data_IF_208848889019
#
_entry.id   IF_208848889019
#
_cell.length_a   1.000
_cell.length_b   1.000
_cell.length_c   1.000
_cell.angle_alpha   90.00
_cell.angle_beta   90.00
_cell.angle_gamma   90.00
#
_symmetry.space_group_name_H-M   'P 1'
#
loop_
_entity.id
_entity.type
_entity.pdbx_description
1 polymer ?
#
# COMPACT_ATOMS: atom_id res chain seq x y z
N UNK A 1 -8.72 -75.78 -58.66
CA UNK A 1 -7.23 -76.10 -58.38
C UNK A 1 -6.83 -74.95 -57.64
N UNK A 2 -6.56 -75.12 -55.97
CA UNK A 2 -5.98 -74.13 -55.08
C UNK A 2 -5.97 -72.32 -55.04
N UNK A 3 -6.83 -72.43 -54.00
CA UNK A 3 -6.36 -72.25 -52.59
C UNK A 3 -5.20 -71.04 -52.20
N UNK A 4 -5.55 -70.24 -51.48
CA UNK A 4 -5.02 -69.59 -50.58
C UNK A 4 -6.13 -68.12 -50.17
N UNK A 5 -6.21 -68.75 -49.09
CA UNK A 5 -6.58 -67.59 -48.20
C UNK A 5 -5.79 -66.47 -47.25
N UNK A 6 -5.54 -65.43 -47.36
CA UNK A 6 -5.27 -64.52 -45.85
C UNK A 6 -6.21 -63.44 -45.74
N UNK A 7 -7.07 -63.45 -44.50
CA UNK A 7 -6.89 -62.35 -43.28
C UNK A 7 -6.00 -61.90 -43.33
N UNK A 8 -6.50 -60.05 -43.34
CA UNK A 8 -6.03 -59.18 -42.78
C UNK A 8 -7.02 -58.37 -41.78
N UNK A 9 -6.75 -58.71 -40.53
CA UNK A 9 -7.23 -57.81 -39.19
C UNK A 9 -6.99 -56.26 -39.71
N UNK A 10 -7.72 -55.64 -39.67
CA UNK A 10 -8.23 -54.41 -39.37
C UNK A 10 -7.73 -53.84 -38.42
N UNK A 11 -6.67 -52.83 -37.68
CA UNK A 11 -6.66 -52.51 -35.99
C UNK A 11 -6.87 -51.37 -36.47
N UNK A 12 -8.14 -51.01 -35.79
CA UNK A 12 -8.55 -49.39 -35.32
C UNK A 12 -7.44 -49.04 -34.44
N UNK A 13 -6.57 -48.43 -34.57
CA UNK A 13 -6.01 -47.32 -33.68
C UNK A 13 -6.83 -46.03 -32.97
N UNK A 14 -7.46 -46.57 -31.87
CA UNK A 14 -7.74 -45.50 -31.27
C UNK A 14 -6.82 -44.55 -30.13
N UNK A 15 -6.26 -43.23 -31.07
CA UNK A 15 -5.66 -42.04 -30.32
C UNK A 15 -6.38 -41.75 -29.15
N UNK A 16 -5.97 -42.31 -27.85
CA UNK A 16 -6.59 -41.17 -26.58
C UNK A 16 -5.57 -40.35 -26.21
N UNK A 17 -6.06 -39.04 -26.32
CA UNK A 17 -5.86 -37.85 -26.06
C UNK A 17 -5.78 -37.91 -25.00
N UNK A 18 -4.64 -38.27 -23.76
CA UNK A 18 -4.68 -38.09 -22.76
C UNK A 18 -4.26 -36.41 -22.28
N UNK A 19 -5.00 -35.69 -21.88
CA UNK A 19 -5.23 -34.58 -21.40
C UNK A 19 -4.15 -34.64 -19.51
N UNK A 20 -2.94 -34.34 -19.59
CA UNK A 20 -2.13 -34.17 -18.97
C UNK A 20 -2.39 -32.63 -18.25
N UNK A 21 -3.77 -32.76 -17.15
CA UNK A 21 -4.18 -31.88 -16.39
C UNK A 21 -2.70 -32.05 -14.95
N UNK A 22 -2.09 -31.44 -15.50
CA UNK A 22 -0.34 -30.92 -14.57
C UNK A 22 -1.20 -30.75 -13.04
N UNK A 23 -0.65 -31.62 -11.97
CA UNK A 23 -1.29 -30.97 -10.58
C UNK A 23 -0.76 -29.57 -10.01
N UNK A 24 -2.02 -28.73 -9.93
CA UNK A 24 -1.18 -27.74 -9.35
C UNK A 24 0.02 -27.95 -8.65
N UNK A 25 0.52 -27.83 -8.54
CA UNK A 25 1.96 -28.06 -7.38
C UNK A 25 1.45 -26.87 -6.41
N UNK A 26 1.31 -27.54 -5.16
CA UNK A 26 0.80 -27.08 -3.74
C UNK A 26 2.29 -26.74 -3.14
N UNK A 27 2.58 -25.62 -3.23
CA UNK A 27 3.73 -25.38 -3.10
C UNK A 27 3.82 -25.48 -1.43
N UNK A 28 4.75 -26.62 -0.66
CA UNK A 28 4.64 -26.87 0.51
C UNK A 28 5.27 -26.30 1.27
N UNK A 29 4.94 -25.34 2.45
CA UNK A 29 5.09 -24.48 3.39
C UNK A 29 6.46 -25.01 3.60
N UNK A 30 7.51 -24.24 3.47
CA UNK A 30 8.95 -24.56 4.71
C UNK A 30 9.27 -25.48 5.94
N UNK A 31 9.62 -26.58 5.78
CA UNK A 31 9.95 -27.37 6.81
C UNK A 31 10.59 -26.67 8.11
N UNK A 32 11.07 -25.21 7.89
CA UNK A 32 11.48 -24.80 8.80
C UNK A 32 10.67 -23.34 9.38
N UNK A 33 10.60 -23.08 10.82
CA UNK A 33 10.07 -21.69 11.56
C UNK A 33 10.71 -20.55 11.25
N UNK A 34 9.87 -19.54 10.67
CA UNK A 34 10.17 -18.54 10.32
C UNK A 34 10.14 -17.51 11.51
N UNK A 35 11.19 -16.82 11.70
CA UNK A 35 11.65 -16.24 12.76
C UNK A 35 12.36 -14.34 12.37
N UNK A 36 11.63 -13.66 13.33
CA UNK A 36 12.42 -12.57 13.09
C UNK A 36 11.47 -11.05 14.09
N UNK A 37 11.81 -9.94 13.94
CA UNK A 37 11.52 -9.36 14.48
C UNK A 37 10.30 -8.33 14.13
N UNK A 38 9.26 -8.23 14.71
CA UNK A 38 8.31 -7.16 14.27
C UNK A 38 8.35 -5.53 14.55
N UNK A 39 7.14 -5.17 14.45
CA UNK A 39 7.69 -3.71 14.37
C UNK A 39 7.62 -3.11 15.97
N UNK A 40 7.15 -3.20 16.66
CA UNK A 40 6.91 -3.22 18.17
C UNK A 40 8.03 -4.23 18.80
N UNK A 41 9.50 -4.27 18.10
CA UNK A 41 10.54 -5.31 18.80
C UNK A 41 10.11 -6.68 18.94
N UNK A 42 9.06 -6.95 19.14
CA UNK A 42 8.88 -8.51 19.65
C UNK A 42 9.12 -9.41 19.25
N UNK A 43 10.21 -10.66 19.55
CA UNK A 43 10.87 -11.95 18.73
C UNK A 43 9.26 -12.57 18.47
N UNK A 44 9.36 -13.21 16.77
CA UNK A 44 7.73 -13.72 16.35
C UNK A 44 8.94 -14.69 15.69
N UNK A 45 7.76 -16.27 15.94
CA UNK A 45 8.58 -17.69 15.53
C UNK A 45 7.25 -18.18 14.92
N UNK A 46 7.32 -17.92 13.78
CA UNK A 46 6.08 -18.80 13.08
C UNK A 46 6.21 -20.07 12.68
N UNK A 47 5.33 -21.08 12.74
CA UNK A 47 5.52 -22.76 12.42
C UNK A 47 4.85 -22.46 11.20
N UNK A 48 3.65 -22.28 10.70
CA UNK A 48 2.85 -21.59 10.11
C UNK A 48 1.74 -20.85 9.48
N UNK A 49 1.52 -20.62 8.28
CA UNK A 49 0.51 -19.30 8.28
C UNK A 49 -0.46 -19.77 7.06
N UNK A 50 -0.96 -20.91 6.93
CA UNK A 50 -2.05 -21.61 6.44
C UNK A 50 -3.19 -20.77 6.59
N UNK A 51 -3.53 -20.43 7.61
CA UNK A 51 -4.80 -19.80 8.22
C UNK A 51 -4.41 -18.19 8.42
N UNK A 52 -4.45 -17.21 7.61
CA UNK A 52 -3.73 -16.11 8.07
C UNK A 52 -5.17 -14.85 8.09
N UNK A 53 -5.49 -14.06 9.20
CA UNK A 53 -6.02 -13.04 9.28
C UNK A 53 -5.24 -11.81 9.40
N UNK A 54 -5.71 -11.16 8.04
CA UNK A 54 -5.32 -9.43 8.39
C UNK A 54 -6.17 -8.34 9.15
N UNK A 55 -5.55 -7.38 9.89
CA UNK A 55 -6.77 -6.85 10.49
C UNK A 55 -6.14 -5.42 9.83
N UNK A 56 -6.02 -4.99 8.58
CA UNK A 56 -5.32 -3.61 8.05
C UNK A 56 -5.50 -4.40 6.30
N UNK A 57 -6.37 -3.86 5.90
CA UNK A 57 -6.95 -3.91 4.28
C UNK A 57 -5.47 -3.48 3.38
N UNK A 58 -4.43 -2.82 3.89
CA UNK A 58 -3.41 -2.43 3.18
C UNK A 58 -2.50 -3.63 3.19
N UNK A 59 -2.33 -4.36 4.68
CA UNK A 59 -2.02 -5.33 4.85
C UNK A 59 -2.01 -6.90 4.41
N UNK A 60 -3.72 -7.03 3.80
CA UNK A 60 -4.33 -8.04 3.55
C UNK A 60 -3.64 -8.10 1.70
N UNK A 61 -3.74 -6.68 1.09
CA UNK A 61 -3.40 -6.82 -0.02
C UNK A 61 -1.93 -7.22 -0.22
N UNK A 62 -0.89 -6.56 0.81
CA UNK A 62 0.54 -6.98 0.44
C UNK A 62 0.66 -8.52 0.67
N UNK A 63 -0.24 -9.10 1.77
CA UNK A 63 0.04 -10.49 2.07
C UNK A 63 -0.44 -11.13 0.52
N UNK A 64 -1.71 -10.80 -0.20
CA UNK A 64 -1.61 -11.24 -1.14
C UNK A 64 -1.13 -11.29 -2.50
N UNK A 65 -0.79 -10.16 -2.23
CA UNK A 65 0.66 -9.85 -3.41
C UNK A 65 1.58 -10.72 -3.48
N UNK A 66 2.31 -11.19 -2.41
CA UNK A 66 3.03 -11.87 -1.39
C UNK A 66 2.72 -13.44 -2.02
N UNK A 67 1.95 -13.78 -2.52
CA UNK A 67 1.14 -14.84 -3.24
C UNK A 67 0.23 -16.15 -1.98
N UNK A 68 0.15 -14.75 -0.52
CA UNK A 68 -0.19 -15.83 0.24
C UNK A 68 -2.06 -15.96 0.65
N UNK A 69 -2.65 -16.35 0.86
CA UNK A 69 -4.05 -16.78 1.22
C UNK A 69 -4.39 -15.86 2.63
N UNK A 70 -6.12 -15.95 2.65
CA UNK A 70 -6.15 -15.34 3.82
C UNK A 70 -7.74 -16.10 3.99
N UNK A 71 -7.70 -16.55 5.44
CA UNK A 71 -9.31 -16.55 6.00
C UNK A 71 -9.96 -15.73 6.62
N UNK A 72 -9.45 -14.34 6.69
CA UNK A 72 -10.52 -13.61 7.72
C UNK A 72 -9.64 -12.05 7.09
N UNK A 73 -10.58 -11.07 7.03
CA UNK A 73 -9.98 -9.65 7.03
C UNK A 73 -10.81 -8.30 7.50
N UNK A 74 -10.45 -7.36 7.83
CA UNK A 74 -11.38 -6.53 8.16
C UNK A 74 -11.65 -6.07 6.86
N UNK A 75 -12.65 -5.08 7.00
CA UNK A 75 -14.16 -4.07 6.19
C UNK A 75 -13.24 -3.68 5.09
N UNK A 76 -12.01 -3.00 5.85
CA UNK A 76 -11.17 -2.11 4.68
C UNK A 76 -10.65 -2.36 3.55
N UNK A 77 -10.33 -3.61 3.88
CA UNK A 77 -9.97 -4.87 2.83
C UNK A 77 -10.80 -4.49 1.44
N UNK A 78 -12.39 -4.69 1.56
CA UNK A 78 -13.04 -4.46 0.40
C UNK A 78 -13.47 -3.18 0.36
N UNK A 79 -13.73 -2.17 1.43
CA UNK A 79 -14.43 -1.16 1.18
C UNK A 79 -13.61 0.29 0.95
N UNK A 80 -11.83 -0.03 1.13
CA UNK A 80 -11.15 1.04 0.91
C UNK A 80 -10.42 0.58 -0.40
N UNK A 81 -9.94 -0.98 0.32
CA UNK A 81 -8.69 -0.96 -0.91
C UNK A 81 -9.50 -1.78 -2.55
N UNK A 82 -10.54 -2.10 -1.90
CA UNK A 82 -10.99 -3.36 -3.29
C UNK A 82 -11.24 -4.17 -3.73
N UNK A 83 -10.46 -5.36 -2.68
CA UNK A 83 -9.69 -6.58 -2.67
C UNK A 83 -10.90 -7.58 -3.04
N UNK A 84 -11.38 -8.22 -4.27
CA UNK A 84 -11.73 -9.16 -4.66
C UNK A 84 -11.44 -10.49 -3.90
N UNK A 85 -11.78 -10.81 -2.03
CA UNK A 85 -11.72 -11.62 -1.16
C UNK A 85 -12.70 -12.62 -2.26
N UNK A 86 -12.44 -14.13 -1.69
CA UNK A 86 -12.71 -15.75 -2.10
C UNK A 86 -14.07 -15.18 -1.09
N UNK A 87 -15.06 -15.96 -1.09
CA UNK A 87 -16.78 -16.20 -0.80
C UNK A 87 -16.20 -17.37 0.87
N UNK A 88 -15.01 -17.76 0.88
CA UNK A 88 -14.39 -18.13 2.24
C UNK A 88 -14.03 -17.16 3.41
N UNK A 89 -13.62 -16.13 2.75
CA UNK A 89 -12.55 -14.69 3.73
C UNK A 89 -13.90 -14.14 4.43
N UNK A 90 -13.66 -14.51 5.77
CA UNK A 90 -14.77 -13.64 6.70
C UNK A 90 -14.39 -12.41 7.13
N UNK A 91 -15.06 -11.25 7.10
CA UNK A 91 -15.05 -10.14 7.61
C UNK A 91 -14.98 -9.92 9.11
N UNK A 92 -13.92 -9.50 9.88
CA UNK A 92 -14.15 -9.90 11.31
C UNK A 92 -13.63 -8.20 11.78
N UNK A 93 -14.71 -7.55 11.01
CA UNK A 93 -14.69 -6.15 11.87
C UNK A 93 -14.11 -4.93 10.89
N UNK A 94 -14.28 -3.77 11.40
CA UNK A 94 -13.63 -2.88 10.82
C UNK A 94 -12.07 -2.16 11.32
N UNK A 95 -11.35 -1.70 10.71
CA UNK A 95 -9.75 -1.68 10.78
C UNK A 95 -9.61 -0.91 12.53
N UNK A 96 -10.59 -0.59 13.06
CA UNK A 96 -10.02 0.33 14.03
C UNK A 96 -10.26 -0.70 15.03
N UNK A 97 -11.35 -0.93 15.09
CA UNK A 97 -12.19 -1.69 16.17
C UNK A 97 -11.73 -3.40 15.44
N UNK A 98 -10.91 -4.25 15.48
CA UNK A 98 -11.84 -5.27 14.72
C UNK A 98 -12.12 -6.45 16.27
N UNK A 99 -12.86 -7.48 15.39
CA UNK A 99 -13.41 -8.05 16.20
C UNK A 99 -12.99 -9.04 16.72
N UNK A 100 -12.28 -9.23 17.98
CA UNK A 100 -11.21 -10.43 18.74
C UNK A 100 -11.97 -11.67 18.34
N UNK A 101 -13.59 -12.15 19.17
CA UNK A 101 -13.92 -12.81 18.85
C UNK A 101 -14.46 -13.50 17.44
N UNK A 102 -14.59 -12.76 16.19
CA UNK A 102 -14.44 -13.56 15.05
C UNK A 102 -13.25 -14.01 14.37
N UNK A 103 -12.23 -13.17 14.92
CA UNK A 103 -10.36 -13.67 14.62
C UNK A 103 -10.23 -14.89 15.22
N UNK A 104 -10.68 -15.32 16.43
CA UNK A 104 -10.42 -16.43 17.58
C UNK A 104 -11.29 -17.63 16.53
N UNK A 105 -12.38 -16.90 16.17
CA UNK A 105 -13.56 -17.92 15.73
C UNK A 105 -12.66 -18.93 14.21
N UNK A 106 -12.38 -17.83 13.69
CA UNK A 106 -11.52 -18.59 12.24
C UNK A 106 -10.32 -19.58 12.72
N UNK A 107 -9.85 -19.89 14.25
CA UNK A 107 -8.73 -19.99 14.37
C UNK A 107 -7.32 -20.15 13.39
N UNK A 108 -7.12 -18.87 13.48
CA UNK A 108 -5.58 -18.77 12.36
C UNK A 108 -4.29 -19.06 13.63
N UNK A 109 -3.58 -19.46 12.50
CA UNK A 109 -2.16 -19.73 12.87
C UNK A 109 -1.38 -18.50 12.64
N UNK A 110 -2.08 -17.27 12.12
CA UNK A 110 -0.84 -16.05 11.93
C UNK A 110 -2.03 -14.87 11.66
N UNK A 111 -1.77 -14.08 12.54
CA UNK A 111 -2.58 -12.68 12.33
C UNK A 111 -1.84 -11.46 12.19
N UNK A 112 -2.05 -10.94 11.19
CA UNK A 112 -1.19 -9.58 10.60
C UNK A 112 -1.77 -8.53 11.35
N UNK A 113 -0.99 -7.69 12.04
CA UNK A 113 -1.31 -6.07 12.62
C UNK A 113 -0.51 -5.16 12.27
N UNK A 114 -1.41 -3.69 12.30
CA UNK A 114 -0.74 -2.50 12.27
C UNK A 114 -0.15 -2.33 13.42
N UNK A 115 1.14 -1.99 13.80
CA UNK A 115 1.76 -0.90 14.89
C UNK A 115 0.92 0.35 15.25
N UNK A 116 0.23 1.39 13.99
CA UNK A 116 0.02 2.25 14.09
C UNK A 116 -1.18 2.60 14.56
N UNK A 117 -1.99 1.49 14.70
CA UNK A 117 -3.40 1.35 15.12
C UNK A 117 -3.89 0.93 16.26
N UNK A 118 -4.59 1.96 16.96
CA UNK A 118 -4.43 1.51 18.54
C UNK A 118 -5.31 0.29 19.24
N UNK A 119 -6.56 0.03 18.04
CA UNK A 119 -7.21 -1.01 18.31
C UNK A 119 -7.08 -2.31 17.78
N UNK A 120 -5.71 -2.19 17.35
CA UNK A 120 -4.70 -3.61 16.93
C UNK A 120 -3.73 -3.64 18.09
N UNK A 121 -3.45 -2.52 18.62
CA UNK A 121 -2.17 -2.94 19.76
C UNK A 121 -2.63 -3.29 20.78
N UNK A 122 -4.30 -2.97 20.95
CA UNK A 122 -4.71 -3.76 22.44
C UNK A 122 -5.58 -4.94 22.34
N UNK A 123 -5.13 -5.68 21.64
CA UNK A 123 -5.35 -6.87 20.84
C UNK A 123 -4.35 -7.89 21.17
N UNK A 124 -3.40 -7.36 21.93
CA UNK A 124 -1.83 -8.29 21.84
C UNK A 124 -2.06 -9.17 23.09
N UNK A 125 -1.97 -8.50 24.39
CA UNK A 125 -2.51 -9.24 25.69
C UNK A 125 -3.40 -10.55 25.29
N UNK A 126 -4.32 -10.22 24.61
CA UNK A 126 -5.77 -11.09 23.98
C UNK A 126 -5.69 -12.06 23.07
N UNK A 127 -4.66 -11.98 22.39
CA UNK A 127 -4.22 -13.05 21.39
C UNK A 127 -2.83 -13.51 21.50
N UNK A 128 -1.87 -12.86 22.49
CA UNK A 128 -0.98 -14.08 23.35
C UNK A 128 -1.46 -14.71 24.37
N UNK A 129 -2.48 -14.32 25.50
CA UNK A 129 -3.24 -15.09 25.72
C UNK A 129 -4.26 -16.06 25.61
N UNK A 130 -5.20 -16.06 24.12
CA UNK A 130 -4.73 -17.69 23.39
C UNK A 130 -4.09 -18.32 22.85
N UNK A 131 -2.76 -17.97 22.93
CA UNK A 131 -1.69 -18.74 22.19
C UNK A 131 -1.74 -18.53 20.44
N UNK A 132 -2.14 -17.43 20.00
CA UNK A 132 -2.30 -16.83 18.38
C UNK A 132 -1.23 -16.20 18.31
N UNK A 133 -0.35 -17.01 17.21
CA UNK A 133 0.94 -16.42 16.48
C UNK A 133 0.43 -14.48 15.82
N UNK A 134 1.08 -14.01 16.45
CA UNK A 134 0.80 -12.41 15.48
C UNK A 134 1.74 -11.82 15.61
N UNK A 135 2.08 -10.93 14.61
CA UNK A 135 3.36 -9.63 14.49
C UNK A 135 2.59 -8.80 14.39
N UNK A 136 3.35 -7.66 14.19
CA UNK A 136 3.11 -6.35 13.87
C UNK A 136 3.58 -6.00 13.21
N UNK A 137 3.58 -5.04 12.05
CA UNK A 137 4.11 -4.65 10.76
C UNK A 137 3.61 -3.04 10.24
N UNK A 138 4.98 -2.02 10.40
CA UNK A 138 4.60 -0.73 9.91
C UNK A 138 5.38 -0.70 8.63
N UNK A 139 4.89 0.50 7.62
CA UNK A 139 5.14 0.89 6.42
C UNK A 139 4.80 2.12 6.22
N UNK A 140 6.44 2.79 6.55
CA UNK A 140 5.91 4.45 6.50
C UNK A 140 6.50 5.01 5.27
N UNK A 141 7.17 4.04 4.52
CA UNK A 141 8.01 4.27 3.44
C UNK A 141 8.43 3.38 2.33
N UNK A 142 8.76 3.64 0.98
CA UNK A 142 8.94 2.94 0.05
C UNK A 142 10.04 1.41 0.64
N UNK A 143 11.11 1.81 1.51
CA UNK A 143 11.91 1.08 2.22
C UNK A 143 11.24 -0.23 2.66
N UNK A 144 10.19 0.49 4.02
CA UNK A 144 9.66 -0.73 4.47
C UNK A 144 8.83 -1.19 3.71
N UNK A 145 7.92 -0.95 3.05
CA UNK A 145 7.19 -2.03 1.96
C UNK A 145 7.99 -2.83 1.45
N UNK A 146 9.25 -2.21 0.80
CA UNK A 146 9.95 -3.52 0.04
C UNK A 146 10.66 -4.43 1.76
N UNK A 147 10.62 -4.00 2.56
CA UNK A 147 10.80 -5.24 3.37
C UNK A 147 9.66 -5.81 3.84
N UNK A 148 8.51 -5.53 4.17
CA UNK A 148 7.30 -6.34 4.40
C UNK A 148 7.04 -7.30 3.90
N UNK A 149 6.89 -7.05 2.15
CA UNK A 149 6.86 -7.90 1.22
C UNK A 149 7.70 -8.82 0.57
N UNK A 150 8.72 -8.36 1.09
CA UNK A 150 10.73 -9.35 0.96
C UNK A 150 9.74 -10.56 1.77
N UNK A 151 9.50 -9.84 3.17
CA UNK A 151 9.26 -11.25 4.02
C UNK A 151 8.14 -11.89 3.91
N UNK A 152 7.07 -11.72 3.36
CA UNK A 152 5.72 -12.21 3.13
C UNK A 152 6.19 -13.00 1.80
N UNK A 153 6.84 -13.16 0.74
CA UNK A 153 7.42 -13.66 -0.25
C UNK A 153 8.01 -14.49 -0.07
N UNK A 154 8.97 -14.55 1.19
CA UNK A 154 10.04 -15.84 1.78
C UNK A 154 8.86 -16.45 2.82
N UNK A 155 7.98 -15.80 3.02
CA UNK A 155 6.97 -17.03 3.55
C UNK A 155 6.58 -17.97 3.06
N UNK A 156 5.77 -17.16 1.76
CA UNK A 156 5.01 -17.95 1.08
C UNK A 156 6.08 -18.47 -0.19
N UNK A 157 7.43 -18.70 -0.58
CA UNK A 157 8.12 -19.51 -1.40
C UNK A 157 8.22 -18.42 -2.58
N UNK A 158 7.57 -17.50 -2.35
CA UNK A 158 7.52 -16.86 -3.98
C UNK A 158 8.20 -15.44 -4.11
N UNK A 159 9.41 -15.84 -4.24
CA UNK A 159 10.57 -14.68 -4.28
C UNK A 159 10.52 -13.85 -6.06
N UNK A 160 9.83 -14.86 -7.09
CA UNK A 160 9.63 -13.78 -8.01
C UNK A 160 8.30 -13.08 -8.02
N UNK A 161 7.44 -12.93 -6.58
CA UNK A 161 6.74 -12.03 -6.58
C UNK A 161 7.32 -10.53 -5.90
N UNK A 162 8.65 -10.78 -5.15
CA UNK A 162 9.19 -9.87 -5.00
C UNK A 162 9.71 -9.05 -6.20
N UNK A 163 10.79 -10.00 -7.04
CA UNK A 163 11.18 -9.34 -8.37
C UNK A 163 10.10 -8.52 -9.13
N UNK A 164 8.70 -8.90 -9.09
CA UNK A 164 7.68 -8.40 -9.88
C UNK A 164 7.03 -7.06 -8.72
N UNK A 165 6.76 -7.11 -7.43
CA UNK A 165 6.36 -6.10 -6.95
C UNK A 165 6.98 -5.06 -6.25
N UNK A 166 8.18 -5.41 -5.49
CA UNK A 166 9.51 -4.89 -4.69
C UNK A 166 10.37 -4.57 -6.07
N UNK A 167 11.55 -5.03 -6.66
CA UNK A 167 12.62 -4.74 -6.98
C UNK A 167 12.27 -4.02 -8.59
N UNK A 168 11.24 -4.41 -9.25
CA UNK A 168 10.59 -3.57 -10.20
C UNK A 168 10.13 -2.53 -9.48
N UNK A 169 9.62 -2.36 -9.24
CA UNK A 169 9.32 -1.06 -8.43
C UNK A 169 9.80 0.01 -7.91
N UNK A 170 11.23 -0.71 -7.43
CA UNK A 170 12.63 0.02 -6.55
C UNK A 170 13.03 0.55 -7.93
N UNK A 171 13.54 -0.26 -8.94
CA UNK A 171 14.44 0.62 -10.10
C UNK A 171 13.73 1.45 -10.88
N UNK A 172 12.05 1.29 -11.10
CA UNK A 172 11.36 2.65 -11.86
C UNK A 172 11.24 3.73 -10.36
N UNK A 173 11.39 3.75 -9.61
CA UNK A 173 11.43 4.81 -8.28
C UNK A 173 12.73 5.65 -8.76
N UNK A 174 13.97 5.25 -8.69
CA UNK A 174 15.00 5.28 -8.82
C UNK A 174 15.17 6.09 -10.47
N UNK A 175 14.63 5.39 -11.03
CA UNK A 175 14.63 6.38 -12.50
C UNK A 175 13.71 7.63 -13.09
N UNK A 176 13.02 7.57 -11.94
CA UNK A 176 11.97 8.57 -11.48
C UNK A 176 12.79 9.93 -10.89
N UNK A 177 13.47 9.55 -10.05
CA UNK A 177 14.24 10.43 -8.76
C UNK A 177 15.37 10.68 -10.01
N UNK A 178 15.75 9.96 -10.83
CA UNK A 178 17.17 10.40 -11.60
C UNK A 178 16.48 11.48 -12.75
N UNK A 179 15.32 11.29 -13.42
CA UNK A 179 14.84 12.05 -14.26
C UNK A 179 14.57 12.99 -13.54
N UNK A 180 13.62 13.51 -11.89
CA UNK A 180 13.40 14.76 -11.85
C UNK A 180 14.80 15.56 -11.44
N UNK A 181 16.02 14.53 -10.90
CA UNK A 181 16.98 15.55 -10.70
C UNK A 181 17.77 16.32 -11.81
N UNK A 182 17.36 15.51 -13.07
CA UNK A 182 17.99 16.30 -14.30
C UNK A 182 17.38 17.63 -14.84
N UNK A 183 16.33 17.60 -14.60
CA UNK A 183 15.09 18.69 -15.05
C UNK A 183 15.00 19.97 -14.00
N UNK A 184 15.18 19.81 -12.66
CA UNK A 184 15.31 20.14 -11.33
C UNK A 184 16.70 21.65 -11.95
N UNK A 185 15.97 23.28 -12.29
CA UNK A 185 16.42 24.08 -11.96
C UNK A 185 16.52 24.36 -10.59
N UNK A 186 15.69 24.31 -9.76
CA UNK A 186 15.49 25.01 -8.63
C UNK A 186 14.69 23.93 -7.83
N UNK A 187 14.72 23.62 -6.69
CA UNK A 187 13.42 23.12 -5.81
C UNK A 187 12.13 23.77 -5.45
N UNK A 188 10.86 23.13 -6.00
CA UNK A 188 10.17 24.00 -5.95
C UNK A 188 9.30 23.68 -4.59
N UNK A 189 8.92 24.71 -4.04
CA UNK A 189 8.55 25.33 -2.71
C UNK A 189 7.27 24.68 -2.65
N UNK A 190 6.70 23.63 -1.74
CA UNK A 190 5.29 22.73 -1.35
C UNK A 190 4.63 23.07 0.14
N UNK A 191 3.52 23.41 0.22
CA UNK A 191 3.06 22.92 1.21
C UNK A 191 2.05 21.92 1.35
N UNK A 192 2.32 20.74 2.10
CA UNK A 192 1.62 19.23 2.06
C UNK A 192 0.46 19.40 3.48
N UNK A 193 -0.68 19.44 3.36
CA UNK A 193 -1.45 19.13 3.74
C UNK A 193 -2.55 17.60 3.92
N UNK A 194 -2.84 17.73 5.26
CA UNK A 194 -3.89 16.41 5.26
C UNK A 194 -5.11 17.16 5.44
N UNK A 195 -6.47 16.91 4.51
CA UNK A 195 -7.79 17.84 5.30
C UNK A 195 -8.57 16.39 5.83
N UNK A 196 -9.47 16.67 6.56
CA UNK A 196 -10.58 15.97 7.37
C UNK A 196 -11.35 16.66 7.30
N UNK A 197 -12.26 15.84 7.57
CA UNK A 197 -14.23 16.82 7.37
C UNK A 197 -13.82 17.14 8.69
N UNK A 198 -13.05 17.20 9.75
CA UNK A 198 -13.16 18.06 11.08
C UNK A 198 -12.18 19.03 11.40
N UNK A 199 -10.94 19.46 9.99
CA UNK A 199 -9.98 20.41 10.16
C UNK A 199 -8.98 19.66 9.14
N UNK A 200 -7.80 20.50 8.92
CA UNK A 200 -6.32 20.33 8.25
C UNK A 200 -5.57 20.75 8.78
N UNK A 201 -4.34 19.68 8.56
CA UNK A 201 -2.78 19.85 8.94
C UNK A 201 -1.69 19.89 7.93
N UNK A 202 -0.98 20.75 8.23
CA UNK A 202 0.42 20.68 7.55
C UNK A 202 1.41 19.53 8.00
N UNK A 203 1.94 18.65 6.78
CA UNK A 203 2.80 17.58 7.23
C UNK A 203 4.04 17.43 6.42
N UNK A 204 4.93 16.88 7.16
CA UNK A 204 6.43 16.97 6.64
C UNK A 204 6.87 15.53 6.32
N UNK A 205 7.94 15.24 6.13
CA UNK A 205 8.70 13.49 6.00
C UNK A 205 8.34 12.44 7.11
N UNK A 206 7.57 12.89 8.19
CA UNK A 206 6.37 12.08 8.76
C UNK A 206 4.94 11.01 8.08
N UNK A 207 5.02 11.58 7.15
CA UNK A 207 4.18 10.68 6.05
C UNK A 207 4.94 10.79 4.65
N UNK A 208 4.75 9.39 4.39
CA UNK A 208 5.22 8.40 2.91
C UNK A 208 4.93 9.71 1.57
N UNK A 209 3.71 10.44 1.51
CA UNK A 209 3.55 11.63 0.74
C UNK A 209 4.84 12.53 0.84
N UNK A 210 4.90 12.90 1.70
CA UNK A 210 6.13 14.04 2.52
C UNK A 210 7.37 13.43 2.15
N UNK A 211 7.78 12.31 2.21
CA UNK A 211 9.17 11.41 2.42
C UNK A 211 9.33 11.35 0.72
N UNK A 212 8.21 10.85 -0.13
CA UNK A 212 8.57 11.15 -1.70
C UNK A 212 8.63 12.71 -2.16
N UNK A 213 7.99 13.94 -1.98
CA UNK A 213 8.26 14.91 -2.34
C UNK A 213 10.05 15.74 -1.79
N UNK A 214 10.18 15.13 -0.59
CA UNK A 214 11.44 15.69 -0.10
C UNK A 214 12.94 14.84 -1.21
N UNK A 215 12.70 13.37 -1.58
CA UNK A 215 13.09 12.39 -2.47
C UNK A 215 13.49 13.12 -3.92
N UNK A 216 11.78 13.60 -4.24
CA UNK A 216 11.86 14.15 -5.46
C UNK A 216 12.47 15.41 -5.58
N UNK A 217 13.04 15.99 -4.56
CA UNK A 217 14.03 17.59 -4.48
C UNK A 217 12.80 18.24 -4.15
N UNK A 218 11.59 18.34 -3.95
CA UNK A 218 10.61 19.45 -3.22
C UNK A 218 11.34 19.77 -1.85
N UNK A 219 10.78 21.47 -2.25
CA UNK A 219 11.10 21.99 -0.57
C UNK A 219 9.71 22.28 0.27
N UNK A 220 9.77 21.36 1.24
CA UNK A 220 8.24 21.73 2.24
C UNK A 220 8.63 22.89 2.97
N UNK A 221 7.99 23.46 2.43
CA UNK A 221 7.73 24.71 3.67
C UNK A 221 8.01 24.79 5.16
N UNK A 222 6.92 23.64 5.48
CA UNK A 222 7.17 23.15 6.85
C UNK A 222 8.77 23.25 7.76
N UNK A 223 9.61 23.06 6.67
CA UNK A 223 11.19 23.06 7.22
C UNK A 223 11.85 23.72 7.82
N UNK A 224 10.94 25.46 7.25
CA UNK A 224 11.54 27.00 7.98
C UNK A 224 10.36 27.17 8.54
N UNK A 225 8.65 26.72 8.25
CA UNK A 225 7.64 26.95 9.06
C UNK A 225 7.07 26.08 9.82
N UNK A 226 7.89 25.62 10.96
CA UNK A 226 7.61 24.26 11.46
C UNK A 226 6.37 24.63 12.67
N UNK A 227 5.70 25.77 13.13
CA UNK A 227 4.55 26.21 13.44
C UNK A 227 3.80 25.90 12.70
N UNK A 228 3.38 25.84 11.39
CA UNK A 228 2.35 25.02 10.96
C UNK A 228 1.97 23.73 10.71
N UNK A 229 3.16 22.89 11.71
CA UNK A 229 2.55 21.11 11.79
C UNK A 229 1.97 21.36 13.58
N UNK A 230 2.03 22.69 13.69
CA UNK A 230 0.92 22.50 14.95
C UNK A 230 -0.39 23.57 14.49
N UNK A 231 -0.45 24.41 14.01
CA UNK A 231 -1.53 24.82 13.66
C UNK A 231 -1.38 25.71 12.42
N UNK A 232 -2.59 25.39 11.42
CA UNK A 232 -2.22 25.36 9.63
C UNK A 232 -3.16 26.86 9.81
N UNK A 233 -1.72 28.27 9.83
CA UNK A 233 -1.78 29.02 9.86
C UNK A 233 -2.09 30.03 9.16
N UNK A 234 -3.13 30.73 7.77
CA UNK A 234 -3.59 31.54 6.89
C UNK A 234 -1.83 32.41 7.08
N UNK A 235 -1.86 33.43 8.01
CA UNK A 235 -0.80 34.20 7.74
C UNK A 235 0.65 33.56 7.68
N UNK A 236 1.10 32.50 8.20
CA UNK A 236 1.77 31.74 7.99
C UNK A 236 1.81 31.16 6.68
N UNK A 237 0.85 30.46 6.09
CA UNK A 237 1.14 30.11 4.53
C UNK A 237 0.91 31.51 3.45
N UNK A 238 0.37 32.16 3.80
CA UNK A 238 0.74 33.89 3.03
C UNK A 238 1.97 34.43 3.00
N UNK A 239 2.76 34.34 4.13
CA UNK A 239 3.84 34.82 4.46
C UNK A 239 5.55 33.85 3.90
N UNK A 240 4.85 32.66 3.61
CA UNK A 240 5.65 31.34 3.09
C UNK A 240 5.84 31.34 1.38
N UNK A 241 4.38 31.69 1.16
CA UNK A 241 3.71 31.56 -0.54
C UNK A 241 4.66 30.61 -1.16
N UNK A 242 3.69 29.36 -0.68
CA UNK A 242 4.68 28.15 -2.12
C UNK A 242 3.80 28.23 -3.33
N UNK A 243 5.14 27.59 -4.00
CA UNK A 243 4.88 27.19 -5.75
C UNK A 243 3.60 26.28 -5.81
N UNK A 244 3.08 25.50 -4.92
CA UNK A 244 2.34 24.49 -4.68
C UNK A 244 1.35 24.12 -3.55
N UNK A 245 0.14 23.74 -3.09
CA UNK A 245 -0.21 23.49 -2.17
C UNK A 245 -1.04 21.93 -2.68
N UNK A 246 -0.20 20.66 -2.27
CA UNK A 246 -0.95 19.45 -2.27
C UNK A 246 -1.38 19.34 -0.98
N UNK A 247 -2.74 18.26 -1.08
CA UNK A 247 -3.96 18.16 -0.10
C UNK A 247 -4.40 16.56 -0.27
N UNK A 248 -3.72 15.48 0.66
CA UNK A 248 -4.12 14.33 0.59
C UNK A 248 -5.75 14.36 1.89
N UNK A 249 -6.53 14.00 0.67
CA UNK A 249 -7.77 13.95 1.89
C UNK A 249 -7.71 12.40 2.32
N UNK A 250 -8.43 13.08 3.77
CA UNK A 250 -8.77 11.50 4.71
C UNK A 250 -9.78 11.53 5.22
N UNK A 251 -10.21 10.07 5.54
CA UNK A 251 -11.26 9.42 6.01
C UNK A 251 -12.14 9.03 4.56
N UNK A 252 -12.90 8.05 5.02
CA UNK A 252 -13.99 7.84 3.75
C UNK A 252 -14.32 8.77 2.84
N UNK A 253 -15.19 10.03 3.10
CA UNK A 253 -15.59 10.77 2.31
C UNK A 253 -14.45 11.92 1.91
N UNK A 254 -14.37 11.73 0.83
CA UNK A 254 -12.99 12.62 0.36
C UNK A 254 -13.63 14.56 -0.17
N UNK A 255 -14.91 14.43 -0.37
CA UNK A 255 -15.43 15.99 -0.35
C UNK A 255 -16.00 16.49 0.74
N UNK A 256 -15.92 15.76 1.52
CA UNK A 256 -16.19 16.47 3.17
C UNK A 256 -14.75 17.46 3.79
N UNK A 257 -13.38 16.58 3.22
CA UNK A 257 -12.23 17.23 3.28
C UNK A 257 -11.86 18.40 2.51
N UNK A 258 -12.36 18.35 1.01
CA UNK A 258 -12.51 19.31 0.38
C UNK A 258 -13.56 20.48 0.93
N UNK A 259 -14.76 20.09 1.01
CA UNK A 259 -15.39 21.35 2.13
C UNK A 259 -14.52 21.61 3.24
N UNK A 260 -14.20 21.03 3.96
CA UNK A 260 -13.63 21.41 5.30
C UNK A 260 -12.41 22.70 4.74
N UNK A 261 -11.54 22.09 3.40
CA UNK A 261 -10.30 23.50 3.17
C UNK A 261 -11.46 24.65 2.02
N UNK A 262 -12.43 24.63 1.65
CA UNK A 262 -13.18 25.43 1.14
C UNK A 262 -14.04 26.69 2.11
N UNK A 263 -14.51 26.33 3.27
CA UNK A 263 -14.78 27.26 4.18
C UNK A 263 -13.91 27.51 5.01
N UNK A 264 -12.77 27.03 5.26
CA UNK A 264 -11.94 27.42 6.36
C UNK A 264 -10.86 28.37 5.89
N UNK A 265 -10.97 28.16 4.58
CA UNK A 265 -9.17 28.47 3.60
C UNK A 265 -9.31 28.82 2.60
N UNK A 266 -10.13 28.51 1.91
CA UNK A 266 -10.40 29.27 0.14
C UNK A 266 -11.38 30.17 -0.29
N UNK A 267 -12.43 30.31 1.54
CA UNK A 267 -13.10 31.88 1.41
C UNK A 267 -12.40 32.97 1.90
N UNK A 268 -10.93 32.38 2.61
CA UNK A 268 -10.51 33.42 2.93
C UNK A 268 -9.84 34.32 1.70
N UNK A 269 -10.11 35.63 1.24
CA UNK A 269 -9.91 36.46 0.09
C UNK A 269 -8.46 36.47 0.14
N UNK A 270 -7.54 36.37 1.31
CA UNK A 270 -5.81 36.11 0.40
C UNK A 270 -5.73 34.87 0.21
N UNK A 271 -6.19 33.50 0.31
CA UNK A 271 -6.25 32.59 0.08
C UNK A 271 -5.89 32.61 -2.16
N UNK A 272 -6.85 33.34 -2.79
CA UNK A 272 -6.82 33.65 -4.21
C UNK A 272 -5.49 34.15 -4.43
N UNK A 273 -4.77 34.80 -3.41
CA UNK A 273 -3.49 35.64 -3.89
C UNK A 273 -2.23 35.02 -4.08
N UNK A 274 -2.27 33.53 -3.42
CA UNK A 274 -1.33 32.82 -3.37
C UNK A 274 -0.81 32.57 -4.16
N UNK A 275 0.61 32.49 -4.75
CA UNK A 275 1.45 32.03 -5.94
C UNK A 275 0.50 30.26 -6.59
N UNK A 276 0.51 29.38 -5.60
CA UNK A 276 -0.15 27.98 -5.78
C UNK A 276 -1.38 28.16 -6.29
N UNK A 277 -2.32 29.07 -6.20
CA UNK A 277 -3.58 29.40 -6.16
C UNK A 277 -3.68 29.86 -7.67
N UNK A 278 -2.75 30.86 -7.79
CA UNK A 278 -2.91 31.52 -8.99
C UNK A 278 -2.41 31.14 -10.45
N UNK A 279 -1.20 30.14 -9.78
CA UNK A 279 -0.48 29.17 -10.87
C UNK A 279 -1.52 28.12 -11.04
N UNK A 280 -2.93 27.76 -10.87
CA UNK A 280 -3.48 26.36 -10.18
C UNK A 280 -2.64 25.33 -9.86
N UNK A 281 -1.52 25.45 -8.88
CA UNK A 281 -0.88 24.63 -8.40
C UNK A 281 -1.52 24.44 -6.94
N UNK A 282 -2.65 24.25 -7.07
CA UNK A 282 -3.56 24.03 -5.85
C UNK A 282 -3.95 22.13 -6.08
N UNK A 283 -3.82 21.84 -5.50
CA UNK A 283 -4.24 20.07 -5.89
C UNK A 283 -4.40 19.19 -5.08
N UNK A 284 -5.87 18.35 -4.77
CA UNK A 284 -6.15 17.04 -4.18
C UNK A 284 -5.33 16.04 -4.84
N UNK A 285 -4.50 15.11 -4.05
CA UNK A 285 -3.96 14.29 -3.96
C UNK A 285 -4.75 12.83 -4.16
N UNK A 286 -4.41 11.59 -4.91
CA UNK A 286 -5.75 10.51 -5.08
C UNK A 286 -5.24 9.34 -4.02
N UNK A 287 -6.58 9.21 -3.44
CA UNK A 287 -6.51 8.51 -2.00
C UNK A 287 -5.61 7.37 -2.60
N UNK A 288 -5.76 6.62 -3.42
CA UNK A 288 -5.09 5.25 -3.24
C UNK A 288 -3.69 5.33 -3.57
N UNK A 289 -3.32 6.31 -4.19
CA UNK A 289 -1.68 6.80 -3.88
C UNK A 289 -1.36 7.53 -2.49
N UNK A 290 -1.96 7.97 -1.79
CA UNK A 290 -1.52 8.97 -0.89
C UNK A 290 -2.00 8.82 0.59
N UNK A 291 -3.34 8.35 0.85
CA UNK A 291 -4.00 7.90 2.00
C UNK A 291 -3.79 6.90 2.54
N UNK A 292 -4.12 5.44 1.27
CA UNK A 292 -3.38 4.30 1.62
C UNK A 292 -2.63 4.31 1.01
N UNK A 293 -1.56 3.08 1.79
CA UNK A 293 -0.69 2.56 1.00
C UNK A 293 -0.65 2.45 0.02
N UNK A 294 0.38 2.79 -1.06
CA UNK A 294 0.45 2.44 -2.09
C UNK A 294 0.59 0.81 -2.54
N UNK A 295 1.63 -0.28 -1.90
CA UNK A 295 1.29 -0.73 -2.32
C UNK A 295 2.28 -1.15 -3.68
N UNK A 296 1.80 -2.33 -4.63
CA UNK A 296 2.21 -2.52 -5.94
C UNK A 296 2.41 -1.32 -6.65
N UNK A 297 1.71 -0.14 -6.10
CA UNK A 297 1.76 1.13 -7.13
C UNK A 297 2.57 2.23 -6.37
N UNK A 298 3.55 2.20 -5.32
CA UNK A 298 4.77 3.46 -5.19
C UNK A 298 5.36 3.87 -6.24
N UNK A 299 5.66 3.41 -7.47
CA UNK A 299 6.14 4.40 -8.18
C UNK A 299 5.15 4.68 -9.35
N UNK A 300 4.20 5.12 -9.12
CA UNK A 300 2.81 5.63 -9.91
C UNK A 300 2.51 6.72 -8.66
N UNK A 301 3.04 6.29 -7.35
CA UNK A 301 3.09 8.11 -6.86
C UNK A 301 4.07 8.53 -6.92
N UNK A 302 5.11 8.50 -7.11
CA UNK A 302 6.37 8.80 -7.41
C UNK A 302 6.44 9.58 -8.70
N UNK A 303 5.76 8.78 -9.53
CA UNK A 303 5.58 9.14 -11.21
C UNK A 303 4.32 10.55 -11.14
N UNK A 304 3.37 10.23 -10.25
CA UNK A 304 2.46 11.77 -10.01
C UNK A 304 3.14 12.66 -9.54
N UNK A 305 3.63 12.61 -8.39
CA UNK A 305 4.14 13.82 -7.90
C UNK A 305 5.27 14.42 -8.27
N UNK A 306 6.09 13.87 -9.49
CA UNK A 306 7.35 14.10 -10.66
C UNK A 306 6.53 14.61 -11.55
N UNK A 307 5.84 14.38 -11.75
CA UNK A 307 4.38 15.17 -13.02
C UNK A 307 4.10 15.95 -12.42
N UNK A 308 3.62 16.47 -11.16
CA UNK A 308 3.08 17.35 -10.97
C UNK A 308 4.55 18.50 -10.29
N UNK A 309 5.60 17.96 -10.16
CA UNK A 309 6.26 18.80 -9.49
C UNK A 309 7.36 19.34 -10.73
N UNK A 310 7.52 19.06 -11.61
CA UNK A 310 7.88 19.12 -13.21
C UNK A 310 7.42 18.42 -14.55
N UNK A 311 6.80 19.54 -14.89
CA UNK A 311 5.61 18.96 -15.79
C UNK A 311 6.63 18.86 -16.96
N UNK A 312 7.95 19.15 -17.37
CA UNK A 312 8.25 18.79 -18.42
C UNK A 312 8.86 17.44 -18.49
N UNK A 313 8.44 16.61 -17.43
CA UNK A 313 9.21 15.58 -17.78
C UNK A 313 8.00 14.12 -18.67
N UNK A 314 8.95 13.95 -19.47
CA UNK A 314 7.91 13.04 -20.43
C UNK A 314 7.36 11.66 -19.92
N UNK A 315 6.34 10.84 -20.25
CA UNK A 315 6.00 9.76 -19.77
C UNK A 315 6.75 8.74 -20.13
N UNK A 316 7.48 8.34 -20.67
CA UNK A 316 8.88 7.93 -21.27
C UNK A 316 9.28 7.94 -19.97
N UNK A 317 9.91 8.93 -19.21
CA UNK A 317 10.62 9.20 -18.15
C UNK A 317 10.46 8.89 -17.10
N UNK A 318 8.84 8.49 -17.21
CA UNK A 318 8.28 8.45 -15.69
C UNK A 318 7.44 6.82 -15.88
N UNK A 319 7.94 6.17 -16.55
CA UNK A 319 7.61 4.52 -16.99
C UNK A 319 8.48 4.12 -16.28
#
# INVERSE_FOLDING_TARGET
MNMFKRIVCGLLAALLLAACAAPAQSVAAPDSAVEFVDAQGAQVALQSWDRVVSLYGSFAELWLLSGGTLVGATTDAVEERGLALGEDVALVGNVKTPSLEEVLALRPDFVILSADIEGHVALDESLTAAGVPHAYFRVDNFEDYCTVLRQFCQMTGRDDLFEEYGAAQQQRVERIKAAAAQVQDAAPTVLLIRAYSTGAKAKGTDIFAGAMLAELGADNIVTRYDSLLEDLSMETIIAADPDMILMVPMGANEDAAAAYMAEHFEANPAWAGLTAVQNGCYAMLPKELFHYKPNARWADGYAYLAKILYPQLTDEQLA
#
